data_IF_596659451313
#
_entry.id   IF_596659451313
#
_cell.length_a   1.000
_cell.length_b   1.000
_cell.length_c   1.000
_cell.angle_alpha   90.00
_cell.angle_beta   90.00
_cell.angle_gamma   90.00
#
_symmetry.space_group_name_H-M   'P 1'
#
loop_
_entity.id
_entity.type
_entity.pdbx_description
1 polymer ?
#
# COMPACT_ATOMS: atom_id res chain seq x y z
N UNK A 1 -15.12 20.78 27.25
CA UNK A 1 -14.74 20.34 26.07
C UNK A 1 -16.53 19.96 25.18
N UNK A 2 -16.45 21.53 25.07
CA UNK A 2 -17.52 21.73 23.69
C UNK A 2 -17.70 22.73 23.35
N UNK A 3 -17.14 23.40 22.01
CA UNK A 3 -17.25 25.34 21.72
C UNK A 3 -18.58 25.78 22.24
N UNK A 4 -18.85 27.18 22.80
CA UNK A 4 -20.35 27.61 23.11
C UNK A 4 -20.66 27.45 21.34
N UNK A 5 -21.71 27.12 21.77
CA UNK A 5 -22.87 27.79 20.68
C UNK A 5 -22.71 28.74 19.47
N UNK A 6 -21.93 29.78 20.09
CA UNK A 6 -21.63 31.08 19.33
C UNK A 6 -20.44 31.17 18.39
N UNK A 7 -19.62 29.85 18.48
CA UNK A 7 -18.31 29.01 17.79
C UNK A 7 -18.68 28.34 16.91
N UNK A 8 -19.62 27.85 16.91
CA UNK A 8 -19.89 26.85 15.70
C UNK A 8 -19.94 27.54 14.47
N UNK A 9 -20.50 28.17 14.17
CA UNK A 9 -20.69 28.56 13.31
C UNK A 9 -19.65 30.14 12.30
N UNK A 10 -18.43 30.28 13.68
CA UNK A 10 -17.38 31.15 12.82
C UNK A 10 -16.94 30.74 12.08
N UNK A 11 -16.38 31.46 10.76
CA UNK A 11 -16.06 30.65 9.83
C UNK A 11 -14.73 31.12 9.44
N UNK A 12 -13.39 31.10 10.54
CA UNK A 12 -12.29 31.33 10.79
C UNK A 12 -11.43 30.17 11.34
N UNK A 13 -11.91 29.31 12.08
CA UNK A 13 -11.35 28.89 13.09
C UNK A 13 -11.32 26.82 12.97
N UNK A 14 -12.79 26.68 12.65
CA UNK A 14 -13.20 25.87 12.31
C UNK A 14 -12.38 24.60 11.28
N UNK A 15 -11.37 24.48 10.50
CA UNK A 15 -11.26 24.03 9.57
C UNK A 15 -10.49 22.82 9.50
N UNK A 16 -9.61 22.76 10.31
CA UNK A 16 -8.30 21.78 10.62
C UNK A 16 -8.24 20.85 11.89
N UNK A 17 -8.41 21.68 13.25
CA UNK A 17 -8.19 21.24 14.13
C UNK A 17 -9.35 20.80 15.21
N UNK A 18 -10.58 20.69 14.74
CA UNK A 18 -11.79 20.47 14.68
C UNK A 18 -12.71 19.32 14.25
N UNK A 19 -12.70 19.21 12.96
CA UNK A 19 -12.91 17.82 12.06
C UNK A 19 -11.67 16.89 12.16
N UNK A 20 -10.65 16.62 12.34
CA UNK A 20 -9.75 16.16 12.84
C UNK A 20 -9.94 15.37 14.27
N UNK A 21 -9.89 15.98 15.52
CA UNK A 21 -10.30 15.81 16.41
C UNK A 21 -11.39 14.54 16.50
N UNK A 22 -12.51 14.80 15.98
CA UNK A 22 -14.00 14.02 15.53
C UNK A 22 -14.02 13.01 14.55
N UNK A 23 -13.27 12.72 13.74
CA UNK A 23 -12.32 11.76 13.09
C UNK A 23 -11.70 10.62 13.95
N UNK A 24 -10.52 11.51 14.01
CA UNK A 24 -9.02 10.65 15.19
C UNK A 24 -9.15 9.91 16.60
N UNK A 25 -10.17 10.09 17.11
CA UNK A 25 -10.58 9.81 18.67
C UNK A 25 -11.24 8.31 18.26
N UNK A 26 -12.27 8.61 17.58
CA UNK A 26 -12.98 7.59 17.22
C UNK A 26 -11.98 5.75 16.67
N UNK A 27 -11.45 6.67 15.57
CA UNK A 27 -10.39 5.82 14.93
C UNK A 27 -9.34 4.83 15.53
N UNK A 28 -8.68 5.47 16.85
CA UNK A 28 -7.91 5.29 17.35
C UNK A 28 -8.83 4.06 18.56
N UNK A 29 -10.20 4.47 19.14
CA UNK A 29 -11.00 3.47 19.25
C UNK A 29 -11.06 1.89 19.04
N UNK A 30 -11.17 1.92 17.84
CA UNK A 30 -11.24 0.79 16.29
C UNK A 30 -9.74 0.03 17.02
N UNK A 31 -8.51 0.69 17.46
CA UNK A 31 -7.42 -0.33 17.18
C UNK A 31 -7.37 -0.69 18.99
N UNK A 32 -8.63 -0.74 19.89
CA UNK A 32 -8.07 -0.77 21.35
C UNK A 32 -7.93 0.51 22.19
N UNK A 33 -7.48 1.35 21.89
CA UNK A 33 -7.01 2.90 22.44
C UNK A 33 -8.25 3.57 22.92
N UNK A 34 -8.95 3.45 24.42
CA UNK A 34 -9.80 4.27 24.61
C UNK A 34 -9.00 5.45 25.01
N UNK A 35 -8.74 6.54 24.90
CA UNK A 35 -8.39 7.92 25.12
C UNK A 35 -9.25 8.41 26.38
N UNK A 36 -10.01 7.62 27.41
CA UNK A 36 -10.94 8.21 28.51
C UNK A 36 -10.56 9.06 28.96
N UNK A 37 -9.13 8.79 29.46
CA UNK A 37 -8.57 10.57 30.19
C UNK A 37 -8.72 11.97 29.49
N UNK A 38 -9.12 11.68 28.07
CA UNK A 38 -10.34 12.91 27.44
C UNK A 38 -11.18 13.16 27.76
N UNK A 39 -12.13 12.36 28.02
CA UNK A 39 -13.79 12.32 28.80
C UNK A 39 -13.69 12.37 30.29
N UNK A 40 -12.83 11.89 31.10
CA UNK A 40 -13.06 12.12 32.44
C UNK A 40 -12.35 13.79 32.86
N UNK A 41 -13.19 14.01 34.07
CA UNK A 41 -13.22 15.22 35.01
C UNK A 41 -11.58 15.79 34.84
N UNK A 42 -11.36 16.88 34.07
CA UNK A 42 -10.40 17.25 34.70
C UNK A 42 -10.12 17.49 35.91
N UNK A 43 -9.25 17.09 36.76
CA UNK A 43 -8.58 18.21 38.06
C UNK A 43 -7.74 19.28 38.17
N UNK A 44 -7.32 19.43 36.87
CA UNK A 44 -6.50 20.56 36.57
C UNK A 44 -7.38 21.59 36.83
N UNK A 45 -6.42 22.83 37.86
CA UNK A 45 -6.51 24.15 38.38
C UNK A 45 -6.52 25.09 37.69
N UNK A 46 -7.12 25.00 36.44
CA UNK A 46 -7.10 26.36 35.11
C UNK A 46 -8.27 26.60 34.33
N UNK A 47 -9.02 25.25 34.81
CA UNK A 47 -10.57 25.43 33.63
C UNK A 47 -11.43 26.21 34.93
N UNK A 48 -12.50 26.11 34.30
CA UNK A 48 -13.75 26.90 34.89
C UNK A 48 -14.97 25.88 34.68
N UNK A 49 -15.78 26.04 35.19
CA UNK A 49 -17.42 25.53 35.22
C UNK A 49 -18.19 26.37 34.12
N UNK A 50 -18.05 27.89 35.13
CA UNK A 50 -18.90 28.96 35.61
C UNK A 50 -18.99 29.66 33.41
N UNK A 51 -19.69 29.66 32.94
CA UNK A 51 -20.46 29.71 31.55
C UNK A 51 -19.23 31.38 31.50
N UNK A 52 -19.72 32.41 32.17
CA UNK A 52 -19.22 33.74 31.74
C UNK A 52 -17.87 34.01 31.95
N UNK A 53 -17.08 32.84 32.53
CA UNK A 53 -15.81 33.19 32.89
C UNK A 53 -14.85 32.64 31.94
N UNK A 54 -15.28 31.71 30.61
CA UNK A 54 -14.31 30.92 29.78
C UNK A 54 -15.26 31.33 29.16
N UNK A 55 -16.33 32.38 28.21
CA UNK A 55 -17.10 33.09 26.77
C UNK A 55 -16.07 33.92 27.07
N UNK A 56 -15.72 34.89 28.42
CA UNK A 56 -15.06 36.02 28.58
C UNK A 56 -13.41 36.43 28.45
N UNK A 57 -12.67 35.10 28.75
CA UNK A 57 -11.50 35.03 28.97
C UNK A 57 -10.77 33.71 27.54
N UNK A 58 -10.23 34.21 26.64
CA UNK A 58 -10.29 32.96 25.45
C UNK A 58 -9.30 32.17 26.14
N UNK A 59 -8.07 32.45 27.54
CA UNK A 59 -6.92 31.81 27.73
C UNK A 59 -7.39 30.90 29.04
N UNK A 60 -8.70 30.58 29.13
CA UNK A 60 -9.31 30.14 30.26
C UNK A 60 -10.65 28.89 29.86
N UNK A 61 -9.88 27.69 29.62
CA UNK A 61 -11.12 26.35 28.80
C UNK A 61 -12.14 25.86 29.79
N UNK A 62 -13.02 25.37 29.08
CA UNK A 62 -14.32 25.00 30.05
C UNK A 62 -13.51 23.60 30.44
N UNK A 63 -13.65 23.25 31.73
CA UNK A 63 -14.36 21.96 32.11
C UNK A 63 -14.73 20.28 31.68
N UNK A 64 -14.38 19.83 31.47
CA UNK A 64 -14.64 18.63 31.16
C UNK A 64 -16.01 18.06 31.80
N UNK A 65 -17.09 17.48 31.82
CA UNK A 65 -18.21 17.34 32.70
C UNK A 65 -18.33 15.92 32.15
N UNK A 66 -18.40 14.97 33.44
CA UNK A 66 -18.30 13.63 33.39
C UNK A 66 -19.87 13.36 32.93
N UNK A 67 -20.35 12.72 31.59
CA UNK A 67 -21.57 12.06 31.24
C UNK A 67 -21.39 10.78 31.10
N UNK A 68 -22.20 10.13 31.44
CA UNK A 68 -22.09 8.30 31.73
C UNK A 68 -22.51 8.10 30.27
N UNK A 69 -23.50 8.90 29.42
CA UNK A 69 -24.39 8.32 28.03
C UNK A 69 -23.02 8.18 27.04
N UNK A 70 -22.13 9.05 27.64
CA UNK A 70 -20.89 9.30 25.88
C UNK A 70 -19.81 7.56 26.84
N UNK A 71 -19.59 7.55 27.34
CA UNK A 71 -19.37 5.89 28.27
C UNK A 71 -19.93 4.76 27.34
N UNK A 72 -21.19 4.74 27.99
CA UNK A 72 -22.26 4.02 26.94
C UNK A 72 -22.12 3.85 25.70
N UNK A 73 -21.90 5.41 25.03
CA UNK A 73 -22.27 4.87 23.14
C UNK A 73 -20.53 4.66 22.73
N UNK A 74 -19.56 5.02 23.69
CA UNK A 74 -18.03 4.57 23.20
C UNK A 74 -17.94 2.97 23.54
N UNK A 75 -18.71 2.66 24.59
CA UNK A 75 -18.65 0.87 24.93
C UNK A 75 -19.36 0.03 24.10
N UNK A 76 -20.47 0.86 23.16
CA UNK A 76 -21.16 -0.05 22.71
C UNK A 76 -20.39 0.53 20.97
N UNK A 77 -19.96 1.47 20.76
CA UNK A 77 -19.11 1.42 19.82
C UNK A 77 -17.78 0.57 19.47
N UNK A 78 -17.32 0.27 20.70
CA UNK A 78 -16.48 -0.85 20.73
C UNK A 78 -17.07 -1.97 20.42
N UNK A 79 -17.39 -2.28 21.48
CA UNK A 79 -18.35 -3.97 21.30
C UNK A 79 -19.02 -3.89 19.56
N UNK A 80 -19.48 -3.20 18.84
CA UNK A 80 -19.86 -3.24 17.57
C UNK A 80 -18.80 -2.98 16.47
N UNK A 81 -17.93 -1.98 16.91
CA UNK A 81 -16.41 -2.04 15.80
C UNK A 81 -16.10 -3.74 15.86
N UNK A 82 -15.48 -4.04 17.31
CA UNK A 82 -15.06 -5.13 17.31
C UNK A 82 -15.60 -7.00 16.31
N UNK A 83 -17.36 -6.92 17.03
CA UNK A 83 -18.37 -7.58 16.50
C UNK A 83 -18.20 -7.45 15.23
N UNK A 84 -18.85 -6.37 14.79
CA UNK A 84 -19.45 -6.46 13.10
C UNK A 84 -17.98 -5.97 12.62
N UNK A 85 -17.08 -5.35 12.30
CA UNK A 85 -16.14 -4.88 11.67
C UNK A 85 -15.23 -6.36 11.42
N UNK A 86 -14.64 -6.72 12.18
CA UNK A 86 -13.74 -7.80 12.39
C UNK A 86 -13.86 -9.31 12.14
N UNK A 87 -15.31 -9.27 12.58
CA UNK A 87 -15.75 -10.45 12.28
C UNK A 87 -16.52 -10.49 10.83
N UNK A 88 -17.33 -9.87 10.78
CA UNK A 88 -17.55 -9.72 9.02
C UNK A 88 -16.23 -9.20 8.28
N UNK A 89 -15.51 -8.82 8.65
CA UNK A 89 -14.31 -8.91 7.76
C UNK A 89 -13.75 -9.87 7.35
N UNK A 90 -13.40 -10.73 8.42
CA UNK A 90 -12.50 -11.93 8.23
C UNK A 90 -13.75 -13.17 7.12
N UNK A 91 -14.97 -12.77 7.63
CA UNK A 91 -15.53 -13.78 6.76
C UNK A 91 -16.02 -13.57 5.29
N UNK A 92 -15.93 -12.15 5.06
CA UNK A 92 -15.81 -11.74 3.67
C UNK A 92 -14.26 -11.93 2.92
N UNK A 93 -13.21 -11.62 3.48
CA UNK A 93 -12.02 -12.56 2.99
C UNK A 93 -12.02 -13.80 2.73
N UNK A 94 -12.32 -14.48 3.97
CA UNK A 94 -12.21 -15.93 3.81
C UNK A 94 -12.98 -16.65 2.63
N UNK A 95 -14.38 -15.56 2.30
CA UNK A 95 -15.29 -15.77 1.14
C UNK A 95 -14.56 -15.97 0.08
N UNK A 96 -13.99 -14.54 -0.09
CA UNK A 96 -13.34 -14.08 -1.43
C UNK A 96 -12.31 -14.49 -1.52
N UNK A 97 -11.21 -15.09 -0.59
CA UNK A 97 -10.27 -15.99 -0.56
C UNK A 97 -10.58 -17.45 -1.37
N UNK A 98 -11.54 -18.03 -0.81
CA UNK A 98 -12.04 -19.25 -1.62
C UNK A 98 -12.14 -18.85 -3.41
N UNK A 99 -12.83 -17.92 -3.63
CA UNK A 99 -13.05 -17.41 -5.15
C UNK A 99 -12.18 -17.46 -5.84
N UNK A 100 -10.88 -16.41 -5.13
CA UNK A 100 -9.86 -16.00 -5.76
C UNK A 100 -8.49 -17.14 -5.71
N UNK A 101 -8.44 -17.61 -4.69
CA UNK A 101 -7.94 -19.02 -4.72
C UNK A 101 -8.10 -19.99 -6.00
N UNK A 102 -9.23 -20.45 -6.52
CA UNK A 102 -9.37 -21.31 -7.64
C UNK A 102 -8.40 -20.75 -8.54
N UNK A 103 -9.23 -19.34 -9.42
CA UNK A 103 -8.91 -18.65 -10.11
C UNK A 103 -6.97 -18.47 -9.80
N UNK A 104 -6.53 -18.00 -9.10
CA UNK A 104 -5.24 -17.65 -8.84
C UNK A 104 -3.97 -18.88 -8.56
N UNK A 105 -4.52 -20.23 -8.23
CA UNK A 105 -3.82 -21.62 -8.88
C UNK A 105 -3.87 -21.67 -10.13
N UNK A 106 -5.07 -21.49 -11.08
CA UNK A 106 -4.98 -21.79 -12.41
C UNK A 106 -4.26 -20.74 -13.14
N UNK A 107 -4.46 -19.49 -12.52
CA UNK A 107 -2.66 -18.49 -13.19
C UNK A 107 -1.28 -18.40 -12.56
N UNK A 108 -1.25 -18.96 -11.59
CA UNK A 108 0.05 -19.67 -10.85
C UNK A 108 0.48 -20.65 -11.81
N UNK A 109 -0.27 -21.61 -11.73
CA UNK A 109 0.53 -22.76 -12.99
C UNK A 109 0.87 -22.50 -14.49
N UNK A 110 -0.39 -21.86 -14.73
CA UNK A 110 0.11 -20.71 -16.19
C UNK A 110 1.34 -20.18 -16.05
N UNK A 111 1.75 -19.24 -15.52
CA UNK A 111 2.58 -18.47 -15.44
C UNK A 111 3.85 -19.50 -14.85
N UNK A 112 4.00 -20.49 -13.87
CA UNK A 112 4.23 -21.30 -13.49
C UNK A 112 5.59 -22.34 -14.66
N UNK A 113 4.32 -22.61 -15.86
CA UNK A 113 4.90 -23.30 -17.32
C UNK A 113 5.21 -21.82 -17.62
N UNK A 114 5.36 -20.92 -17.95
CA UNK A 114 5.60 -20.28 -18.86
C UNK A 114 7.35 -19.81 -18.15
N UNK A 115 7.26 -19.63 -17.41
CA UNK A 115 8.43 -19.62 -16.73
C UNK A 115 9.72 -20.70 -17.11
N UNK A 116 8.61 -21.80 -16.56
CA UNK A 116 9.98 -23.34 -16.58
C UNK A 116 10.26 -23.52 -18.41
N UNK A 117 9.38 -23.03 -19.02
CA UNK A 117 9.61 -23.25 -20.63
C UNK A 117 10.40 -21.98 -21.68
N UNK A 118 10.39 -20.87 -20.55
CA UNK A 118 11.62 -20.01 -20.77
C UNK A 118 12.81 -20.13 -20.70
N UNK A 119 12.61 -21.07 -19.19
CA UNK A 119 14.42 -21.31 -18.95
C UNK A 119 14.78 -22.60 -19.10
N UNK A 120 14.13 -23.39 -20.02
CA UNK A 120 14.71 -24.73 -20.62
C UNK A 120 15.78 -24.06 -21.75
N UNK A 121 15.58 -22.96 -22.44
CA UNK A 121 16.40 -22.59 -23.37
C UNK A 121 17.56 -21.76 -23.02
N UNK A 122 17.71 -20.85 -21.48
CA UNK A 122 18.43 -19.45 -21.44
C UNK A 122 19.45 -20.47 -20.76
N UNK A 123 20.85 -19.89 -20.71
CA UNK A 123 21.75 -19.79 -20.38
C UNK A 123 21.72 -19.06 -18.75
N UNK A 124 22.42 -19.96 -17.96
CA UNK A 124 22.24 -19.18 -16.17
C UNK A 124 23.09 -18.08 -16.22
N UNK A 125 22.55 -16.39 -16.21
CA UNK A 125 23.53 -15.56 -15.75
C UNK A 125 24.42 -15.97 -15.14
N UNK A 126 25.70 -15.72 -14.94
CA UNK A 126 26.33 -14.65 -15.54
C UNK A 126 27.19 -14.96 -16.63
N UNK A 127 26.87 -16.66 -17.15
CA UNK A 127 27.31 -17.12 -18.73
C UNK A 127 26.94 -16.79 -19.85
N UNK A 128 25.17 -16.20 -19.88
CA UNK A 128 24.90 -15.48 -20.38
C UNK A 128 25.11 -14.37 -21.28
N UNK A 129 26.24 -13.54 -20.34
CA UNK A 129 27.06 -12.27 -20.98
C UNK A 129 27.91 -12.19 -21.43
N UNK A 130 28.75 -13.34 -20.99
CA UNK A 130 30.50 -13.75 -22.13
C UNK A 130 29.43 -14.95 -23.47
N UNK A 131 29.08 -15.82 -23.16
CA UNK A 131 28.82 -17.25 -23.97
C UNK A 131 27.80 -16.24 -25.59
N UNK A 132 27.08 -15.11 -25.68
CA UNK A 132 26.31 -14.86 -26.73
C UNK A 132 27.30 -13.67 -27.24
N UNK A 133 27.66 -13.04 -27.15
CA UNK A 133 29.25 -12.56 -27.74
C UNK A 133 29.72 -13.37 -28.74
N UNK A 134 30.34 -13.96 -28.00
CA UNK A 134 31.45 -15.17 -28.56
C UNK A 134 30.77 -15.89 -29.71
N UNK A 135 29.58 -16.24 -29.32
CA UNK A 135 29.14 -17.23 -30.40
C UNK A 135 28.71 -16.22 -31.51
N UNK A 136 28.03 -15.08 -31.18
CA UNK A 136 27.74 -14.21 -32.36
C UNK A 136 29.15 -14.09 -33.18
N UNK A 137 30.30 -13.72 -32.59
CA UNK A 137 31.25 -12.73 -32.76
C UNK A 137 32.02 -14.38 -34.10
N UNK A 138 32.35 -15.82 -33.63
CA UNK A 138 32.66 -17.00 -34.08
C UNK A 138 31.48 -16.83 -35.42
N UNK A 139 30.10 -16.81 -35.11
CA UNK A 139 29.40 -17.60 -36.34
C UNK A 139 29.84 -16.50 -37.51
N UNK A 140 29.93 -15.11 -37.43
CA UNK A 140 30.34 -13.95 -38.22
C UNK A 140 31.53 -14.22 -38.60
N UNK A 141 32.63 -14.52 -37.87
CA UNK A 141 34.39 -14.72 -38.28
C UNK A 141 34.10 -16.04 -39.04
N UNK A 142 33.12 -17.24 -39.30
CA UNK A 142 33.54 -18.05 -39.69
C UNK A 142 32.37 -17.95 -41.42
N UNK A 143 31.47 -17.17 -41.03
CA UNK A 143 30.77 -16.91 -42.39
C UNK A 143 31.98 -16.13 -43.19
N UNK A 144 32.72 -15.15 -43.10
CA UNK A 144 33.81 -14.36 -43.34
C UNK A 144 34.51 -15.44 -44.16
N UNK A 145 34.84 -16.39 -43.85
CA UNK A 145 36.01 -16.92 -44.09
C UNK A 145 35.69 -17.78 -45.04
N UNK A 146 33.92 -18.61 -45.06
CA UNK A 146 33.44 -18.79 -46.20
C UNK A 146 33.31 -18.11 -47.28
N UNK A 147 33.06 -17.27 -47.24
CA UNK A 147 33.00 -15.83 -48.36
C UNK A 147 33.90 -15.89 -48.88
N UNK A 148 35.14 -15.60 -48.40
CA UNK A 148 36.48 -15.94 -48.79
C UNK A 148 36.73 -16.31 -49.84
N UNK A 149 36.79 -17.86 -49.13
CA UNK A 149 37.05 -19.25 -49.35
C UNK A 149 36.54 -19.37 -50.90
N UNK A 150 34.98 -19.47 -51.21
CA UNK A 150 33.99 -19.24 -51.85
C UNK A 150 34.60 -18.89 -53.44
N UNK A 151 34.82 -17.30 -52.87
CA UNK A 151 35.36 -16.26 -53.88
C UNK A 151 36.48 -16.91 -54.16
N UNK A 152 37.81 -17.04 -53.59
CA UNK A 152 38.42 -17.64 -54.16
C UNK A 152 38.77 -18.92 -55.14
N UNK A 153 37.94 -19.81 -55.30
CA UNK A 153 37.44 -21.06 -55.80
C UNK A 153 36.81 -20.62 -57.27
N UNK A 154 35.87 -19.60 -56.80
CA UNK A 154 35.36 -19.04 -58.44
C UNK A 154 36.37 -18.14 -59.26
N UNK A 155 37.24 -17.45 -58.57
CA UNK A 155 38.19 -16.95 -59.14
C UNK A 155 38.84 -17.77 -59.83
N UNK A 156 39.35 -19.00 -59.31
CA UNK A 156 40.76 -20.25 -59.70
C UNK A 156 40.02 -20.95 -61.04
N UNK A 157 38.76 -21.20 -60.70
CA UNK A 157 37.98 -21.50 -61.78
C UNK A 157 37.86 -20.61 -62.68
N UNK A 158 37.72 -19.82 -62.64
CA UNK A 158 37.71 -18.60 -63.93
C UNK A 158 38.97 -18.47 -64.23
N UNK A 159 39.71 -18.92 -63.84
CA UNK A 159 41.39 -18.60 -64.62
C UNK A 159 41.89 -19.60 -65.25
N UNK A 160 41.41 -20.96 -64.52
CA UNK A 160 41.80 -22.18 -65.65
C UNK A 160 40.74 -22.18 -66.98
N UNK A 161 38.97 -21.40 -67.27
CA UNK A 161 38.84 -21.29 -68.53
C UNK A 161 39.42 -20.74 -69.36
N UNK A 162 40.33 -19.68 -68.76
CA UNK A 162 40.75 -18.72 -69.69
C UNK A 162 42.24 -19.31 -70.50
N UNK A 163 43.05 -20.35 -70.55
CA UNK A 163 43.90 -21.34 -70.86
C UNK A 163 43.38 -22.44 -72.04
#
# INVERSE_FOLDING_TARGET
>A
MYPAHKDMWSSVDWKYWRIWKIIYIPYWQIYGESMLEEFEENKDTSCTKIQSVWENNPSIERCNEYDWILVVITALYMLMSNLLLVNLLIAVFSYRFERVQENSEKLWRYLRYEVIMDYRTRIPAPLNLVIRPIFFIVSKCFKSINNLRNKKDNEDVKAAARE
#
